data_IF_199096319185
#
_entry.id   IF_199096319185
#
_cell.length_a   1.000
_cell.length_b   1.000
_cell.length_c   1.000
_cell.angle_alpha   90.00
_cell.angle_beta   90.00
_cell.angle_gamma   90.00
#
_symmetry.space_group_name_H-M   'P 1'
#
loop_
_entity.id
_entity.type
_entity.pdbx_description
1 polymer ?
#
# COMPACT_ATOMS: atom_id res chain seq x y z
N UNK A 1 20.21 46.57 -37.23
CA UNK A 1 20.21 46.63 -36.15
C UNK A 1 18.17 45.95 -35.43
N UNK A 2 18.03 45.48 -36.49
CA UNK A 2 16.44 44.84 -36.00
C UNK A 2 16.24 43.37 -35.81
N UNK A 3 17.67 42.92 -36.27
CA UNK A 3 17.69 41.04 -36.72
C UNK A 3 18.13 40.33 -35.54
N UNK A 4 18.33 41.31 -34.64
CA UNK A 4 18.88 40.26 -33.80
C UNK A 4 18.32 39.85 -32.25
N UNK A 5 17.04 40.19 -32.32
CA UNK A 5 15.92 39.88 -31.47
C UNK A 5 15.50 38.67 -31.73
N UNK A 6 15.01 38.25 -32.97
CA UNK A 6 14.56 36.92 -33.07
C UNK A 6 15.33 35.96 -33.28
N UNK A 7 16.18 36.30 -32.77
CA UNK A 7 17.09 34.42 -32.25
C UNK A 7 17.03 34.31 -31.33
N UNK A 8 17.01 34.86 -29.74
CA UNK A 8 16.96 34.63 -28.73
C UNK A 8 15.59 34.41 -28.59
N UNK A 9 14.89 34.30 -29.11
CA UNK A 9 13.25 33.47 -28.93
C UNK A 9 13.09 32.19 -29.00
N UNK A 10 13.89 31.87 -29.91
CA UNK A 10 13.95 30.37 -30.65
C UNK A 10 14.85 29.46 -29.41
N UNK A 11 15.96 29.91 -28.72
CA UNK A 11 16.33 29.07 -27.89
C UNK A 11 15.78 28.73 -26.58
N UNK A 12 14.93 29.43 -25.94
CA UNK A 12 13.74 29.17 -25.12
C UNK A 12 12.90 28.34 -25.19
N UNK A 13 12.69 27.89 -26.16
CA UNK A 13 11.30 26.89 -27.03
C UNK A 13 11.75 25.71 -26.47
N UNK A 14 12.95 25.34 -26.64
CA UNK A 14 14.30 23.99 -26.54
C UNK A 14 13.93 23.45 -25.50
N UNK A 15 14.21 24.07 -24.57
CA UNK A 15 14.27 24.33 -23.21
C UNK A 15 13.07 23.45 -22.43
N UNK A 16 12.17 23.91 -22.84
CA UNK A 16 10.61 23.62 -21.52
C UNK A 16 10.06 22.36 -22.20
N UNK A 17 10.61 21.71 -23.79
CA UNK A 17 9.74 20.41 -23.91
C UNK A 17 10.69 18.90 -23.34
N UNK A 18 11.79 19.35 -22.61
CA UNK A 18 12.70 18.19 -22.19
C UNK A 18 12.28 17.83 -20.24
N UNK A 19 11.86 19.17 -19.85
CA UNK A 19 10.70 18.57 -18.37
C UNK A 19 9.95 18.29 -18.30
N UNK A 20 9.13 17.66 -19.08
CA UNK A 20 7.59 16.63 -18.56
C UNK A 20 7.78 15.21 -18.78
N UNK A 21 9.26 14.87 -19.56
CA UNK A 21 9.45 13.58 -19.69
C UNK A 21 9.98 12.73 -18.34
N UNK A 22 10.85 13.53 -17.50
CA UNK A 22 11.26 13.15 -16.44
C UNK A 22 9.69 12.86 -15.22
N UNK A 23 9.04 13.09 -15.08
CA UNK A 23 7.82 12.72 -14.21
C UNK A 23 6.94 12.03 -14.14
N UNK A 24 7.48 11.14 -15.19
CA UNK A 24 6.28 9.69 -15.54
C UNK A 24 7.10 8.45 -14.44
N UNK A 25 7.49 8.83 -13.54
CA UNK A 25 7.96 7.55 -12.36
C UNK A 25 6.79 7.51 -11.47
N UNK A 26 5.51 6.29 -11.92
CA UNK A 26 4.69 5.92 -11.11
C UNK A 26 5.24 4.68 -10.48
N UNK A 27 5.48 5.28 -9.37
CA UNK A 27 5.75 4.21 -8.39
C UNK A 27 4.47 3.32 -7.44
N UNK A 28 4.48 2.10 -8.12
CA UNK A 28 3.42 1.29 -7.70
C UNK A 28 4.07 0.09 -6.16
N UNK A 29 3.67 0.51 -5.41
CA UNK A 29 4.30 -0.28 -4.00
C UNK A 29 3.22 -1.37 -3.58
N UNK A 30 2.03 -0.87 -3.72
CA UNK A 30 0.91 -1.50 -3.03
C UNK A 30 0.51 -3.04 -3.26
N UNK A 31 0.54 -3.52 -4.73
CA UNK A 31 0.35 -5.02 -4.39
C UNK A 31 0.82 -6.29 -4.41
N UNK A 32 2.33 -5.94 -4.48
CA UNK A 32 3.11 -7.15 -3.97
C UNK A 32 2.97 -7.60 -2.51
N UNK A 33 3.41 -6.07 -1.53
CA UNK A 33 3.01 -6.75 -0.01
C UNK A 33 1.69 -7.14 0.11
N UNK A 34 0.51 -7.15 -0.83
CA UNK A 34 -0.74 -7.67 -0.13
C UNK A 34 -0.65 -9.06 -0.63
N UNK A 35 0.08 -9.48 -1.68
CA UNK A 35 -0.11 -10.82 -2.36
C UNK A 35 0.97 -12.01 -1.41
N UNK A 36 1.51 -11.29 -0.80
CA UNK A 36 2.32 -11.89 0.51
C UNK A 36 1.77 -12.31 1.36
N UNK A 37 0.90 -11.16 1.97
CA UNK A 37 -0.01 -11.23 3.26
C UNK A 37 -1.01 -11.68 3.57
N UNK A 38 -1.84 -12.02 2.24
CA UNK A 38 -3.20 -12.94 1.97
C UNK A 38 -2.45 -14.35 2.10
N UNK A 39 -1.89 -14.88 1.78
CA UNK A 39 -1.61 -16.18 1.87
C UNK A 39 -1.28 -16.83 3.96
N UNK A 40 -0.37 -15.77 4.18
CA UNK A 40 -0.34 -15.67 5.95
C UNK A 40 -1.40 -15.73 6.59
N UNK A 41 -2.08 -14.26 5.93
CA UNK A 41 -3.49 -14.80 7.05
C UNK A 41 -4.17 -15.54 6.88
N UNK A 42 -4.50 -16.12 5.49
CA UNK A 42 -5.55 -17.57 5.18
C UNK A 42 -5.19 -18.30 5.92
N UNK A 43 -3.75 -18.81 6.37
CA UNK A 43 -2.88 -19.88 6.70
C UNK A 43 -3.45 -20.15 8.68
N UNK A 44 -3.21 -18.79 8.99
CA UNK A 44 -2.57 -18.75 10.20
C UNK A 44 -3.88 -17.78 10.89
N UNK A 45 -4.98 -17.01 10.26
CA UNK A 45 -5.90 -16.18 11.11
C UNK A 45 -7.45 -16.48 10.42
N UNK A 46 -7.68 -16.74 9.21
CA UNK A 46 -8.99 -16.81 8.69
C UNK A 46 -10.02 -17.27 9.58
N UNK A 47 -9.35 -18.87 9.91
CA UNK A 47 -10.20 -19.99 10.81
C UNK A 47 -10.58 -19.54 11.93
N UNK A 48 -10.50 -18.80 12.80
CA UNK A 48 -11.10 -17.83 13.84
C UNK A 48 -11.67 -16.29 13.29
N UNK A 49 -10.80 -15.60 12.62
CA UNK A 49 -11.12 -14.29 12.04
C UNK A 49 -11.76 -14.15 10.99
N UNK A 50 -12.41 -14.90 10.34
CA UNK A 50 -13.04 -15.03 9.20
C UNK A 50 -14.30 -14.77 9.01
N UNK A 51 -14.96 -15.06 7.51
CA UNK A 51 -16.23 -14.64 6.95
C UNK A 51 -17.37 -15.79 8.03
N UNK A 52 -16.71 -16.68 8.73
CA UNK A 52 -17.63 -17.95 8.90
C UNK A 52 -17.78 -17.98 10.62
N UNK A 53 -16.32 -17.82 11.21
CA UNK A 53 -15.78 -17.50 12.78
C UNK A 53 -15.20 -15.93 12.60
N UNK A 54 -15.47 -15.19 14.00
CA UNK A 54 -15.36 -13.86 14.40
C UNK A 54 -15.29 -13.86 15.58
N UNK A 55 -14.00 -14.42 16.06
CA UNK A 55 -13.64 -14.10 17.61
C UNK A 55 -13.22 -12.75 17.49
N UNK A 56 -13.43 -12.41 19.36
CA UNK A 56 -13.41 -11.13 19.43
C UNK A 56 -13.73 -10.13 18.35
N UNK A 57 -14.93 -10.50 18.04
CA UNK A 57 -15.71 -9.49 16.63
C UNK A 57 -14.06 -8.84 15.96
N UNK A 58 -13.41 -9.23 15.18
CA UNK A 58 -12.57 -9.22 14.50
C UNK A 58 -12.32 -10.26 13.11
N UNK A 59 -12.13 -9.68 12.19
CA UNK A 59 -12.54 -10.42 11.31
C UNK A 59 -11.82 -9.53 9.81
N UNK A 60 -10.60 -10.34 9.41
CA UNK A 60 -9.15 -9.70 8.25
C UNK A 60 -9.31 -10.22 7.05
N UNK A 61 -10.46 -10.64 6.56
CA UNK A 61 -10.35 -10.83 5.31
C UNK A 61 -11.14 -9.80 4.40
N UNK A 62 -11.86 -9.41 5.11
CA UNK A 62 -12.51 -7.94 4.44
C UNK A 62 -10.84 -6.93 4.78
N UNK A 63 -10.10 -6.76 5.49
CA UNK A 63 -8.74 -5.67 5.74
C UNK A 63 -7.96 -5.50 4.19
N UNK A 64 -8.03 -6.89 3.19
CA UNK A 64 -6.71 -6.77 2.11
C UNK A 64 -6.43 -5.89 1.38
N UNK A 65 -7.89 -4.82 1.21
CA UNK A 65 -7.86 -3.88 -0.09
C UNK A 65 -7.69 -2.76 0.17
N UNK A 66 -7.72 -2.30 1.51
CA UNK A 66 -7.12 -1.32 1.45
C UNK A 66 -6.31 -0.46 2.97
N UNK A 67 -5.47 -1.10 2.71
CA UNK A 67 -3.74 -0.99 3.87
C UNK A 67 -4.23 0.29 4.52
N UNK A 68 -4.39 1.38 3.67
CA UNK A 68 -4.10 2.81 3.87
C UNK A 68 -5.15 3.39 4.65
N UNK A 69 -6.19 2.39 4.70
CA UNK A 69 -7.54 3.86 5.57
C UNK A 69 -7.30 3.49 7.27
N UNK A 70 -7.51 4.42 7.64
CA UNK A 70 -7.31 4.86 9.17
C UNK A 70 -7.90 3.75 9.99
N UNK A 71 -9.02 3.55 9.93
CA UNK A 71 -10.03 2.62 10.32
C UNK A 71 -8.86 1.43 10.20
N UNK A 72 -8.60 1.26 9.17
CA UNK A 72 -7.88 -0.37 9.21
C UNK A 72 -6.46 -0.62 9.74
N UNK A 73 -5.51 1.14 10.21
CA UNK A 73 -4.59 0.96 10.88
C UNK A 73 -4.32 0.50 11.96
N UNK A 74 -5.65 0.82 13.08
CA UNK A 74 -5.62 0.23 14.26
C UNK A 74 -5.81 -1.04 14.49
N UNK A 75 -6.90 -1.77 13.30
CA UNK A 75 -7.14 -3.21 13.65
C UNK A 75 -5.24 -3.81 13.44
N UNK A 76 -4.82 -2.98 12.29
CA UNK A 76 -3.50 -4.04 11.73
C UNK A 76 -2.19 -3.63 12.86
N UNK A 77 -2.27 -2.38 14.06
CA UNK A 77 -1.40 -2.18 14.87
C UNK A 77 -2.16 -3.50 16.10
N UNK A 78 -3.13 -3.71 16.21
CA UNK A 78 -3.57 -4.19 17.22
C UNK A 78 -2.90 -5.66 17.02
N UNK A 79 -3.03 -6.36 15.54
CA UNK A 79 -2.45 -7.66 15.17
C UNK A 79 -0.74 -7.77 15.57
N UNK A 80 -0.12 -7.05 15.20
CA UNK A 80 1.40 -6.56 15.20
C UNK A 80 1.11 -7.04 17.05
N UNK A 81 0.68 -6.22 17.60
CA UNK A 81 0.73 -6.00 19.32
C UNK A 81 0.55 -7.47 19.76
N UNK A 82 -0.60 -8.41 19.43
CA UNK A 82 -1.17 -9.69 19.48
C UNK A 82 0.27 -10.43 19.41
N UNK A 83 1.01 -10.43 18.01
CA UNK A 83 2.30 -10.98 17.64
C UNK A 83 2.86 -11.39 17.96
N UNK A 84 3.34 -9.83 18.06
CA UNK A 84 4.72 -9.44 19.33
C UNK A 84 4.86 -10.20 20.79
N UNK A 85 3.61 -9.92 21.49
CA UNK A 85 3.50 -10.82 22.36
C UNK A 85 3.25 -12.11 22.58
N UNK A 86 3.25 -12.62 21.35
CA UNK A 86 3.15 -13.95 21.09
C UNK A 86 2.02 -14.83 21.51
N UNK A 87 1.03 -13.74 21.65
CA UNK A 87 -0.54 -14.57 21.84
C UNK A 87 -1.39 -14.63 20.87
N UNK A 88 -1.27 -14.49 19.32
CA UNK A 88 -1.51 -15.30 18.57
C UNK A 88 -0.37 -15.34 17.04
N UNK A 89 -0.47 -16.55 16.43
CA UNK A 89 -1.73 -17.36 16.25
C UNK A 89 -1.99 -17.94 18.17
N UNK A 90 -3.02 -18.64 18.65
CA UNK A 90 -2.89 -19.28 19.86
C UNK A 90 -2.24 -20.92 19.96
N UNK A 91 -1.53 -21.33 20.74
CA UNK A 91 -0.80 -22.76 20.92
C UNK A 91 -1.66 -23.86 20.37
N UNK A 92 -2.36 -24.06 21.11
CA UNK A 92 -3.93 -24.60 20.53
C UNK A 92 -4.90 -24.31 19.68
N UNK A 93 -5.00 -24.05 18.68
CA UNK A 93 -5.84 -24.36 17.71
C UNK A 93 -7.38 -25.04 18.19
N UNK A 94 -8.40 -24.53 18.06
CA UNK A 94 -9.67 -25.30 18.37
C UNK A 94 -9.39 -26.43 17.00
#
# INVERSE_FOLDING_TARGET
>A
MKSLNSSFIWRSKGLLTVIPALFSMSISYGDESLNKLVPFLTQHCYDCHGPEKQKGEIRFDTLGKDLFRIENLEIWQGILDQLNLGEMPPEKRP
#
